data_IF_252628786933
#
_entry.id   IF_252628786933
#
_cell.length_a   1.000
_cell.length_b   1.000
_cell.length_c   1.000
_cell.angle_alpha   90.00
_cell.angle_beta   90.00
_cell.angle_gamma   90.00
#
_symmetry.space_group_name_H-M   'P 1'
#
loop_
_entity.id
_entity.type
_entity.pdbx_description
1 polymer ?
#
# COMPACT_ATOMS: atom_id res chain seq x y z
N UNK A 1 -1.78 -11.22 8.48
CA UNK A 1 -2.27 -10.01 7.79
C UNK A 1 -1.07 -9.72 7.40
N UNK A 2 -1.24 -8.92 6.33
CA UNK A 2 -0.35 -7.98 5.31
C UNK A 2 0.58 -6.63 5.91
N UNK A 3 1.50 -6.48 5.69
CA UNK A 3 1.96 -5.43 6.63
C UNK A 3 1.19 -3.52 5.98
N UNK A 4 0.31 -4.03 4.69
CA UNK A 4 -0.84 -2.83 4.25
C UNK A 4 -1.86 -2.95 5.59
N UNK A 5 -2.14 -4.06 5.74
CA UNK A 5 -3.37 -4.19 6.53
C UNK A 5 -2.80 -3.66 8.57
N UNK A 6 -1.88 -4.14 8.27
CA UNK A 6 -1.40 -3.35 9.83
C UNK A 6 -1.04 -1.94 9.87
N UNK A 7 -0.53 -1.89 8.62
CA UNK A 7 -0.18 0.18 8.41
C UNK A 7 -1.87 0.59 8.82
N UNK A 8 -2.78 -0.07 7.72
CA UNK A 8 -4.36 0.76 7.68
C UNK A 8 -4.87 0.97 9.50
N UNK A 9 -4.62 -0.37 9.97
CA UNK A 9 -5.51 -0.53 11.70
C UNK A 9 -4.72 0.23 12.44
N UNK A 10 -3.77 0.65 12.26
CA UNK A 10 -3.05 1.68 12.79
C UNK A 10 -2.86 2.59 12.89
N UNK A 11 -3.08 3.37 11.28
CA UNK A 11 -3.98 4.54 11.44
C UNK A 11 -5.69 4.92 11.74
N UNK A 12 -6.23 3.95 11.14
CA UNK A 12 -7.41 4.19 12.22
C UNK A 12 -7.89 4.27 13.36
N UNK A 13 -7.19 3.62 13.86
CA UNK A 13 -6.78 4.01 15.54
C UNK A 13 -6.14 5.15 16.00
N UNK A 14 -5.90 6.03 14.99
CA UNK A 14 -5.37 7.70 15.01
C UNK A 14 -6.26 8.66 14.91
N UNK A 15 -7.01 8.29 13.50
CA UNK A 15 -8.11 8.99 13.50
C UNK A 15 -9.53 8.51 14.85
N UNK A 16 -9.39 7.54 15.37
CA UNK A 16 -10.24 7.66 16.76
C UNK A 16 -9.66 8.22 17.64
N UNK A 17 -8.45 8.02 18.18
CA UNK A 17 -7.72 9.04 18.87
C UNK A 17 -7.79 10.75 19.07
N UNK A 18 -7.75 11.08 17.46
CA UNK A 18 -7.97 12.57 16.68
C UNK A 18 -9.38 13.01 17.33
N UNK A 19 -10.46 11.90 16.92
CA UNK A 19 -11.55 12.72 17.50
C UNK A 19 -12.12 12.37 18.72
N UNK A 20 -11.63 11.71 19.73
CA UNK A 20 -11.25 12.08 21.15
C UNK A 20 -10.92 12.99 21.48
N UNK A 21 -9.69 13.15 20.87
CA UNK A 21 -8.96 14.41 21.73
C UNK A 21 -9.17 15.58 21.37
N UNK A 22 -10.17 15.88 19.87
CA UNK A 22 -11.11 16.85 19.51
C UNK A 22 -12.00 17.10 20.71
N UNK A 23 -12.82 15.94 21.06
CA UNK A 23 -13.99 15.93 21.90
C UNK A 23 -13.64 16.76 23.17
N UNK A 24 -12.35 15.73 23.73
CA UNK A 24 -11.59 16.83 25.28
C UNK A 24 -11.51 17.68 25.06
N UNK A 25 -11.12 18.56 23.90
CA UNK A 25 -10.38 20.06 23.52
C UNK A 25 -11.91 20.41 23.52
N UNK A 26 -13.07 20.39 22.97
CA UNK A 26 -14.06 20.78 23.09
C UNK A 26 -14.69 21.04 24.58
N UNK A 27 -14.82 19.89 25.43
CA UNK A 27 -15.24 20.01 26.73
C UNK A 27 -14.09 21.34 27.52
N UNK A 28 -12.98 20.69 27.20
CA UNK A 28 -11.91 21.96 28.25
C UNK A 28 -12.49 23.72 27.99
N UNK A 29 -12.59 23.70 26.19
CA UNK A 29 -13.15 25.01 26.13
C UNK A 29 -14.45 25.66 26.81
N UNK A 30 -15.29 24.40 27.11
CA UNK A 30 -16.32 25.09 27.76
C UNK A 30 -16.22 24.89 29.20
N UNK A 31 -15.73 23.90 29.24
CA UNK A 31 -15.48 24.09 30.99
C UNK A 31 -13.53 23.55 31.33
N UNK A 32 -13.17 24.82 31.28
CA UNK A 32 -11.87 24.65 31.66
C UNK A 32 -11.43 24.37 33.10
N UNK A 33 -10.49 23.15 33.59
CA UNK A 33 -9.86 23.06 34.79
C UNK A 33 -8.80 23.40 34.61
N UNK A 34 -8.14 23.40 36.10
CA UNK A 34 -6.62 23.58 36.68
C UNK A 34 -5.50 22.68 35.96
N UNK A 35 -6.26 21.55 36.44
CA UNK A 35 -5.38 20.08 35.96
C UNK A 35 -4.93 19.72 34.48
N UNK A 36 -5.81 20.64 33.46
CA UNK A 36 -5.16 20.15 32.24
C UNK A 36 -4.85 21.23 31.62
N UNK A 37 -3.48 21.43 30.85
CA UNK A 37 -3.27 22.21 30.20
C UNK A 37 -3.45 22.09 28.71
N UNK A 38 -4.18 23.47 27.92
CA UNK A 38 -4.49 23.62 27.29
C UNK A 38 -3.50 23.31 25.70
N UNK A 39 -2.39 23.70 25.87
CA UNK A 39 -0.68 23.88 25.11
C UNK A 39 -0.19 22.47 25.22
N UNK A 40 -0.52 21.39 26.36
CA UNK A 40 -0.62 20.28 26.12
C UNK A 40 -1.24 19.37 25.29
N UNK A 41 -2.90 19.91 25.22
CA UNK A 41 -4.05 19.40 24.24
C UNK A 41 -3.85 19.45 23.43
N UNK A 42 -2.93 20.30 22.87
CA UNK A 42 -2.84 21.02 21.36
C UNK A 42 -1.73 20.37 20.65
N UNK A 43 -0.64 20.30 21.55
CA UNK A 43 0.73 19.37 21.26
C UNK A 43 0.44 17.69 21.21
N UNK A 44 -0.69 17.17 21.94
CA UNK A 44 -1.25 15.88 21.43
C UNK A 44 -2.09 15.72 20.36
N UNK A 45 -3.10 16.84 20.29
CA UNK A 45 -3.90 17.18 18.87
C UNK A 45 -2.59 17.01 17.34
N UNK A 46 -1.60 18.20 17.91
CA UNK A 46 -0.48 18.20 16.48
C UNK A 46 0.24 16.43 16.08
N UNK A 47 0.43 15.71 17.47
CA UNK A 47 1.39 14.47 17.24
C UNK A 47 0.06 13.55 16.72
N UNK A 48 -0.89 13.18 16.95
CA UNK A 48 -1.87 12.38 15.91
C UNK A 48 -1.90 12.65 14.63
N UNK A 49 -1.79 14.04 14.44
CA UNK A 49 -1.99 14.55 12.66
C UNK A 49 -0.62 13.95 12.48
N UNK A 50 0.85 14.47 12.93
CA UNK A 50 2.03 13.74 12.35
C UNK A 50 1.59 12.42 12.08
N UNK A 51 1.23 11.42 13.00
CA UNK A 51 1.25 10.08 12.80
C UNK A 51 0.39 9.48 12.08
N UNK A 52 -0.70 10.31 11.63
CA UNK A 52 -1.63 9.82 10.67
C UNK A 52 -0.62 10.21 8.91
N UNK A 53 -0.30 11.27 8.98
CA UNK A 53 0.41 11.89 7.61
C UNK A 53 1.41 10.53 8.31
N UNK A 54 2.61 10.28 9.05
CA UNK A 54 3.40 9.09 8.66
C UNK A 54 2.90 7.99 8.13
N UNK A 55 1.73 7.34 8.91
CA UNK A 55 1.39 6.28 8.10
C UNK A 55 0.57 6.31 6.84
N UNK A 56 -0.08 7.37 6.54
CA UNK A 56 -0.31 7.45 4.95
C UNK A 56 0.92 7.64 4.23
N UNK A 57 2.06 8.19 4.25
CA UNK A 57 3.52 8.16 3.65
C UNK A 57 3.56 7.07 3.70
N UNK A 58 3.83 5.51 4.59
CA UNK A 58 3.80 4.36 4.61
C UNK A 58 3.07 3.44 3.68
N UNK A 59 1.44 3.96 3.64
CA UNK A 59 1.43 3.28 3.38
C UNK A 59 1.05 3.25 1.56
N UNK A 60 1.11 4.20 1.22
CA UNK A 60 1.48 5.09 -0.53
C UNK A 60 2.73 4.26 -0.53
N UNK A 61 4.39 4.52 -0.19
CA UNK A 61 5.04 4.06 -0.37
C UNK A 61 4.81 2.73 -0.61
N UNK A 62 4.29 2.08 0.49
CA UNK A 62 3.90 0.16 0.34
C UNK A 62 3.41 -0.16 -0.72
N UNK A 63 1.91 0.43 -1.50
CA UNK A 63 1.20 0.56 -2.51
C UNK A 63 2.09 1.01 -3.86
N UNK A 64 2.56 1.68 -3.74
CA UNK A 64 3.77 2.48 -4.79
C UNK A 64 5.00 0.99 -5.19
N UNK A 65 5.52 0.27 -4.31
CA UNK A 65 6.66 -0.95 -4.26
C UNK A 65 5.34 -1.80 -4.79
N UNK A 66 4.53 -2.56 -4.49
CA UNK A 66 3.69 -3.48 -4.92
C UNK A 66 3.79 -3.16 -6.25
N UNK A 67 3.21 -2.33 -6.71
CA UNK A 67 2.73 -1.76 -8.43
C UNK A 67 4.19 -2.01 -8.57
N UNK A 68 5.04 -1.49 -8.54
CA UNK A 68 6.23 -1.55 -9.44
C UNK A 68 7.27 -2.93 -9.43
N UNK A 69 6.60 -3.90 -8.71
CA UNK A 69 6.82 -5.22 -8.45
C UNK A 69 6.06 -5.84 -9.24
N UNK A 70 4.71 -5.75 -9.51
CA UNK A 70 3.35 -6.03 -10.26
C UNK A 70 4.09 -6.16 -11.71
N UNK A 71 4.47 -4.39 -12.16
CA UNK A 71 4.87 -4.22 -13.48
C UNK A 71 6.18 -4.91 -13.65
N UNK A 72 6.96 -5.67 -12.88
CA UNK A 72 8.32 -5.93 -13.50
C UNK A 72 8.25 -7.72 -14.07
N UNK A 73 6.95 -8.46 -12.73
CA UNK A 73 6.27 -9.81 -12.87
C UNK A 73 5.82 -9.61 -14.50
N UNK A 74 5.04 -8.92 -15.13
CA UNK A 74 4.64 -8.63 -16.06
C UNK A 74 5.68 -8.71 -17.60
N UNK A 75 5.95 -7.78 -17.11
CA UNK A 75 7.23 -7.85 -18.54
C UNK A 75 7.97 -9.17 -18.12
N UNK A 76 8.26 -10.00 -17.00
CA UNK A 76 8.99 -10.86 -16.84
C UNK A 76 8.40 -12.14 -17.73
N UNK A 77 6.40 -12.29 -17.33
CA UNK A 77 5.81 -12.98 -17.82
C UNK A 77 5.67 -12.89 -19.70
N UNK A 78 5.49 -11.17 -19.99
CA UNK A 78 5.78 -11.47 -20.96
C UNK A 78 7.05 -11.64 -22.17
N UNK A 79 8.31 -11.46 -21.55
CA UNK A 79 9.55 -11.98 -21.92
C UNK A 79 9.12 -13.78 -22.11
N UNK A 80 9.27 -14.52 -20.92
CA UNK A 80 8.84 -15.97 -20.95
C UNK A 80 7.99 -16.48 -22.34
N UNK A 81 6.75 -15.44 -22.46
CA UNK A 81 6.23 -16.11 -23.25
C UNK A 81 6.22 -15.83 -24.77
N UNK A 82 7.27 -14.88 -25.31
CA UNK A 82 8.09 -14.08 -26.14
C UNK A 82 9.28 -15.33 -26.72
N UNK A 83 9.55 -15.87 -25.67
CA UNK A 83 10.29 -17.09 -25.76
C UNK A 83 10.01 -18.60 -26.12
N UNK A 84 8.61 -18.77 -26.09
CA UNK A 84 8.06 -19.86 -26.29
C UNK A 84 8.18 -19.87 -27.77
N UNK A 85 8.77 -21.15 -28.28
CA UNK A 85 8.89 -21.52 -29.97
C UNK A 85 7.44 -21.56 -30.02
N UNK A 86 6.99 -21.06 -31.51
CA UNK A 86 5.58 -20.96 -31.87
C UNK A 86 5.63 -22.95 -31.97
N UNK A 87 4.11 -22.98 -31.58
CA UNK A 87 3.81 -24.44 -31.95
C UNK A 87 4.39 -25.37 -33.24
N UNK A 88 5.27 -26.23 -33.07
CA UNK A 88 5.66 -26.89 -34.37
C UNK A 88 4.52 -26.92 -35.45
N UNK A 89 4.55 -25.91 -36.89
CA UNK A 89 3.90 -26.29 -37.97
C UNK A 89 3.59 -27.49 -37.95
N UNK A 90 2.56 -28.07 -38.94
CA UNK A 90 2.67 -29.32 -39.54
C UNK A 90 3.45 -28.92 -41.00
N UNK A 91 3.71 -28.08 -41.47
CA UNK A 91 4.98 -27.13 -42.22
C UNK A 91 5.97 -27.18 -42.22
N UNK A 92 6.53 -27.68 -40.55
CA UNK A 92 7.87 -27.89 -40.51
C UNK A 92 8.05 -29.44 -40.45
N UNK A 93 7.41 -30.51 -40.75
CA UNK A 93 7.67 -31.64 -41.23
C UNK A 93 8.17 -31.35 -42.54
N UNK A 94 9.34 -32.14 -42.33
CA UNK A 94 10.23 -32.65 -43.71
C UNK A 94 9.69 -33.32 -44.56
N UNK A 95 9.37 -33.31 -45.70
CA UNK A 95 7.84 -33.47 -47.39
C UNK A 95 8.55 -35.08 -47.38
N UNK A 96 7.34 -35.65 -47.55
CA UNK A 96 7.94 -37.06 -48.12
C UNK A 96 8.96 -37.53 -48.67
N UNK A 97 9.26 -36.54 -49.82
CA UNK A 97 10.36 -36.15 -51.12
C UNK A 97 11.70 -36.70 -50.44
N UNK A 98 11.33 -36.11 -49.39
CA UNK A 98 13.03 -35.75 -48.29
C UNK A 98 13.38 -36.83 -47.45
N UNK A 99 12.72 -37.66 -47.12
CA UNK A 99 12.52 -38.45 -46.09
C UNK A 99 13.18 -39.81 -46.46
N UNK A 100 13.19 -40.20 -48.33
CA UNK A 100 13.11 -41.31 -48.53
C UNK A 100 14.35 -41.07 -50.23
N UNK A 101 15.07 -40.54 -49.87
CA UNK A 101 16.25 -40.16 -50.87
C UNK A 101 17.39 -41.38 -50.17
#
# INVERSE_FOLDING_TARGET
>A
MSDLEILLVKRDAKYFSLVCLKYEINQYIKNPVETVSIDNLKNQYSFVLREINNFDNAIKTNILTQIEWAKRDLKNLETQLSLIPSPFDVNDLPSYSEIFK
#
